data_IF_914009149624
#
_entry.id   IF_914009149624
#
_cell.length_a   1.000
_cell.length_b   1.000
_cell.length_c   1.000
_cell.angle_alpha   90.00
_cell.angle_beta   90.00
_cell.angle_gamma   90.00
#
_symmetry.space_group_name_H-M   'P 1'
#
loop_
_entity.id
_entity.type
_entity.pdbx_description
1 polymer ?
#
# COMPACT_ATOMS: atom_id res chain seq x y z
N UNK A 1 17.12 -2.03 25.68
CA UNK A 1 16.45 -2.37 24.26
C UNK A 1 17.11 -3.76 23.43
N UNK A 2 16.72 -4.52 22.72
CA UNK A 2 17.30 -5.56 22.19
C UNK A 2 16.88 -5.57 20.35
N UNK A 3 17.82 -6.00 19.52
CA UNK A 3 17.48 -6.21 18.13
C UNK A 3 16.78 -7.37 17.77
N UNK A 4 15.64 -7.33 17.19
CA UNK A 4 14.77 -8.49 16.81
C UNK A 4 14.82 -8.41 15.01
N UNK A 5 14.66 -9.71 14.48
CA UNK A 5 14.44 -10.01 13.15
C UNK A 5 13.16 -10.71 13.27
N UNK A 6 12.57 -10.55 11.90
CA UNK A 6 10.97 -11.13 11.68
C UNK A 6 11.49 -11.36 10.33
N UNK A 7 10.98 -12.54 9.63
CA UNK A 7 10.84 -12.89 8.36
C UNK A 7 9.83 -13.78 7.89
N UNK A 8 9.02 -13.67 6.79
CA UNK A 8 8.29 -14.03 6.50
C UNK A 8 8.45 -14.75 5.02
N UNK A 9 7.75 -15.60 4.49
CA UNK A 9 8.09 -16.10 2.67
C UNK A 9 6.79 -16.33 2.56
N UNK A 10 6.06 -15.91 1.55
CA UNK A 10 4.86 -16.92 0.69
C UNK A 10 5.09 -16.91 -0.63
N UNK A 11 4.80 -17.99 -1.21
CA UNK A 11 4.30 -18.23 -2.60
C UNK A 11 3.14 -17.25 -3.14
N UNK A 12 3.59 -16.75 -4.56
CA UNK A 12 2.88 -15.69 -5.21
C UNK A 12 2.44 -16.22 -6.26
N UNK A 13 0.92 -17.00 -7.07
CA UNK A 13 1.01 -17.34 -8.35
C UNK A 13 1.14 -16.18 -9.09
N UNK A 14 2.36 -15.57 -8.94
CA UNK A 14 2.96 -14.45 -10.25
C UNK A 14 4.15 -14.31 -10.73
N UNK A 15 4.64 -14.02 -12.12
CA UNK A 15 5.97 -13.50 -12.06
C UNK A 15 6.33 -12.75 -11.13
N UNK A 16 7.98 -12.82 -11.08
CA UNK A 16 8.42 -11.94 -9.99
C UNK A 16 8.47 -10.43 -10.40
N UNK A 17 8.33 -10.09 -11.45
CA UNK A 17 8.51 -8.75 -12.36
C UNK A 17 6.69 -8.20 -11.86
N UNK A 18 6.21 -9.34 -12.21
CA UNK A 18 4.49 -8.67 -11.82
C UNK A 18 4.56 -8.15 -10.22
N UNK A 19 5.16 -9.37 -9.41
CA UNK A 19 4.69 -9.00 -7.91
C UNK A 19 5.60 -7.83 -7.50
N UNK A 20 6.99 -7.08 -8.51
CA UNK A 20 7.61 -6.27 -7.69
C UNK A 20 6.95 -4.89 -8.24
N UNK A 21 6.47 -4.81 -9.28
CA UNK A 21 5.58 -3.52 -10.39
C UNK A 21 4.85 -3.93 -9.50
N UNK A 22 3.59 -4.56 -8.91
CA UNK A 22 2.71 -4.40 -7.94
C UNK A 22 3.00 -3.68 -6.47
N UNK A 23 4.11 -3.92 -6.05
CA UNK A 23 4.43 -4.00 -4.41
C UNK A 23 4.84 -2.23 -4.82
N UNK A 24 6.02 -2.16 -5.31
CA UNK A 24 6.94 -0.78 -6.15
C UNK A 24 5.96 0.77 -6.34
N UNK A 25 4.17 0.14 -6.36
CA UNK A 25 3.48 1.29 -6.75
C UNK A 25 3.63 2.32 -4.99
N UNK A 26 3.33 3.43 -5.65
CA UNK A 26 2.85 4.29 -4.44
C UNK A 26 2.19 4.09 -3.42
N UNK A 27 0.57 3.55 -4.52
CA UNK A 27 -0.64 3.36 -3.44
C UNK A 27 -0.53 1.48 -3.41
N UNK A 28 0.17 0.94 -3.70
CA UNK A 28 0.42 -0.37 -2.64
C UNK A 28 0.35 -0.37 -0.88
N UNK A 29 1.68 0.93 -0.53
CA UNK A 29 1.68 0.87 0.92
C UNK A 29 0.03 1.09 1.32
N UNK A 30 -0.88 2.05 0.70
CA UNK A 30 -2.32 2.22 1.86
C UNK A 30 -2.96 1.19 1.48
N UNK A 31 -2.37 -0.18 0.49
CA UNK A 31 -3.39 -1.08 0.42
C UNK A 31 -2.48 -1.87 1.66
N UNK A 32 -1.63 -2.13 1.65
CA UNK A 32 -0.53 -2.73 2.47
C UNK A 32 -0.69 -2.59 4.21
N UNK A 33 -1.12 -1.12 4.25
CA UNK A 33 -1.55 -0.64 5.88
C UNK A 33 -3.18 -1.56 6.36
N UNK A 34 -2.98 -2.32 7.06
CA UNK A 34 -3.73 -2.92 8.05
C UNK A 34 -4.69 -1.89 8.64
N UNK A 35 -6.18 -2.37 8.84
CA UNK A 35 -7.14 -1.30 9.47
C UNK A 35 -6.91 -0.99 10.83
N UNK A 36 -6.27 -2.27 11.61
CA UNK A 36 -6.29 -2.11 12.79
C UNK A 36 -4.58 -0.59 13.10
N UNK A 37 -4.22 -0.03 12.40
CA UNK A 37 -2.55 0.47 11.99
C UNK A 37 -3.95 1.91 11.56
N UNK A 38 -3.52 3.34 12.24
CA UNK A 38 -3.81 4.42 12.14
C UNK A 38 -2.67 5.13 10.82
N UNK A 39 -2.91 5.31 9.86
CA UNK A 39 -1.35 5.48 9.25
C UNK A 39 -2.27 6.52 7.78
N UNK A 40 -1.60 8.09 8.40
CA UNK A 40 -1.80 8.93 7.68
C UNK A 40 -0.41 9.47 6.75
N UNK A 41 -0.47 8.88 5.12
CA UNK A 41 0.45 9.26 4.53
C UNK A 41 0.10 10.98 4.32
N UNK A 42 1.08 12.00 4.32
CA UNK A 42 1.24 13.36 3.90
C UNK A 42 2.11 14.16 3.08
N UNK A 43 2.62 13.28 1.72
CA UNK A 43 3.11 13.54 0.64
C UNK A 43 2.82 12.36 -0.32
N UNK A 44 2.75 12.98 -1.56
CA UNK A 44 2.79 11.94 -2.55
C UNK A 44 4.51 11.70 -3.00
N UNK A 45 4.23 10.09 -3.44
CA UNK A 45 5.61 10.18 -3.35
C UNK A 45 5.49 9.71 -5.26
N UNK A 46 6.80 10.40 -5.99
CA UNK A 46 7.07 10.17 -7.35
C UNK A 46 7.22 8.30 -7.10
N UNK A 47 7.66 8.31 -8.41
CA UNK A 47 7.94 6.89 -8.68
C UNK A 47 9.07 6.29 -7.85
N UNK A 48 9.46 4.95 -7.35
CA UNK A 48 10.30 4.40 -6.73
C UNK A 48 11.30 4.97 -7.43
N UNK A 49 12.56 5.80 -7.26
CA UNK A 49 14.00 5.80 -6.89
C UNK A 49 14.66 5.68 -5.70
N UNK A 50 16.08 6.21 -6.14
CA UNK A 50 17.10 5.49 -4.63
C UNK A 50 16.88 6.54 -4.03
N UNK A 51 16.54 8.00 -4.35
CA UNK A 51 16.03 9.52 -3.24
C UNK A 51 14.28 9.12 -2.94
N UNK A 52 13.97 8.43 -3.16
CA UNK A 52 12.27 8.37 -2.48
C UNK A 52 12.51 7.98 -1.32
N UNK A 53 11.68 9.12 -0.46
CA UNK A 53 11.35 9.50 0.76
C UNK A 53 9.56 9.09 0.67
N UNK A 54 8.98 8.43 1.33
CA UNK A 54 7.29 8.28 1.91
C UNK A 54 7.80 8.97 3.08
N UNK A 55 7.33 10.25 3.30
CA UNK A 55 6.41 10.87 4.52
C UNK A 55 5.26 10.32 5.04
N UNK A 56 4.84 9.63 6.35
CA UNK A 56 3.99 9.44 6.47
C UNK A 56 3.78 9.44 8.30
N UNK A 57 3.02 9.64 8.98
CA UNK A 57 2.24 10.06 10.61
C UNK A 57 1.91 8.28 10.96
N UNK A 58 2.03 7.86 12.00
CA UNK A 58 1.36 7.08 12.55
C UNK A 58 0.31 7.31 14.17
N UNK A 59 -0.53 7.27 13.84
CA UNK A 59 -1.28 7.70 15.19
C UNK A 59 -1.30 6.33 16.25
N UNK A 60 -0.94 6.97 17.88
CA UNK A 60 -1.05 6.43 18.71
C UNK A 60 -1.91 7.22 19.63
N UNK A 61 -3.15 6.96 20.00
CA UNK A 61 -3.97 7.17 20.99
C UNK A 61 -3.50 8.57 20.67
N UNK A 62 -3.34 9.66 21.46
CA UNK A 62 -3.70 11.43 21.12
C UNK A 62 -2.37 11.70 20.06
N UNK A 63 -1.02 11.27 20.21
CA UNK A 63 0.21 11.33 19.48
C UNK A 63 -0.22 11.07 18.03
N UNK A 64 0.47 11.97 17.39
CA UNK A 64 0.87 11.78 15.88
C UNK A 64 2.17 11.81 15.64
N UNK A 65 3.24 10.63 15.09
CA UNK A 65 4.34 10.50 14.97
C UNK A 65 5.03 10.33 13.87
N UNK A 66 5.67 11.19 13.50
CA UNK A 66 6.70 11.22 12.08
C UNK A 66 7.13 10.46 11.79
N UNK A 67 7.03 9.98 10.63
CA UNK A 67 7.90 8.73 9.94
C UNK A 67 8.64 8.98 8.64
N UNK A 68 9.98 8.67 8.27
CA UNK A 68 10.05 8.54 7.19
C UNK A 68 10.49 7.54 6.47
N UNK A 69 10.33 6.87 5.49
CA UNK A 69 10.66 5.96 4.69
C UNK A 69 11.28 5.87 3.96
N UNK A 70 12.61 5.57 3.64
CA UNK A 70 14.12 5.99 2.61
C UNK A 70 14.07 4.85 1.70
N UNK A 71 14.16 4.45 0.67
CA UNK A 71 14.04 3.80 -0.26
C UNK A 71 16.19 3.70 -0.40
N UNK A 72 16.67 2.76 0.28
CA UNK A 72 18.30 2.26 0.20
C UNK A 72 18.62 1.48 -0.76
N UNK A 73 17.94 0.62 -1.29
CA UNK A 73 18.53 -0.20 -2.05
C UNK A 73 17.08 -0.57 -3.23
N UNK A 74 17.56 -0.68 -4.06
CA UNK A 74 16.72 -1.25 -5.36
C UNK A 74 17.22 -1.81 -6.43
N UNK A 75 17.02 -3.03 -6.38
CA UNK A 75 17.52 -3.88 -7.85
C UNK A 75 16.07 -4.59 -8.24
N UNK A 76 15.39 -4.07 -9.05
CA UNK A 76 14.21 -4.99 -10.29
C UNK A 76 14.75 -5.46 -11.03
N UNK A 77 13.64 -6.59 -11.08
CA UNK A 77 12.91 -7.09 -10.75
C UNK A 77 12.63 -8.28 -9.31
N UNK A 78 14.02 -7.99 -8.60
CA UNK A 78 14.16 -8.98 -7.69
C UNK A 78 14.43 -8.41 -6.10
N UNK A 79 14.52 -7.46 -6.03
CA UNK A 79 14.51 -6.74 -4.43
C UNK A 79 14.53 -5.33 -4.52
N UNK A 80 13.95 -4.63 -3.33
CA UNK A 80 14.28 -3.43 -2.51
C UNK A 80 14.55 -3.50 -1.33
N UNK A 81 14.15 -2.55 -0.68
CA UNK A 81 15.51 -2.39 0.97
C UNK A 81 14.70 -1.05 0.88
N UNK A 82 14.42 -1.02 2.01
CA UNK A 82 13.82 0.53 3.14
C UNK A 82 14.41 0.38 4.00
N UNK A 83 14.66 2.06 4.57
CA UNK A 83 15.24 2.22 6.06
C UNK A 83 14.14 2.66 6.55
N UNK A 84 13.83 2.62 7.50
CA UNK A 84 12.56 3.83 8.20
C UNK A 84 13.45 4.73 9.52
N UNK A 85 12.53 5.76 9.47
CA UNK A 85 13.46 6.81 10.47
C UNK A 85 12.18 7.41 11.39
N UNK A 86 11.78 7.50 12.41
CA UNK A 86 11.18 8.30 13.31
C UNK A 86 10.06 6.77 13.40
N UNK A 87 8.93 7.43 13.83
CA UNK A 87 7.89 6.31 14.34
C UNK A 87 8.15 5.53 15.46
N UNK A 88 7.19 4.75 15.84
CA UNK A 88 7.68 4.08 17.16
C UNK A 88 8.34 2.57 16.43
N UNK A 89 9.44 2.02 17.81
CA UNK A 89 9.87 1.18 16.66
C UNK A 89 9.88 0.77 15.55
N UNK A 90 10.66 2.05 14.67
CA UNK A 90 11.19 1.76 13.77
C UNK A 90 11.76 0.84 13.45
N UNK A 91 11.23 -0.62 12.35
CA UNK A 91 12.15 -1.14 11.51
C UNK A 91 13.19 -0.58 10.89
N UNK A 92 14.25 -0.61 11.32
CA UNK A 92 15.17 0.11 10.86
C UNK A 92 15.75 -0.52 9.64
N UNK A 93 16.01 -1.85 8.62
CA UNK A 93 15.65 -2.20 7.64
C UNK A 93 15.00 -2.72 6.88
N UNK A 94 14.03 -3.06 6.15
CA UNK A 94 13.17 -3.66 5.86
C UNK A 94 13.45 -4.01 4.04
N UNK A 95 13.35 -5.18 4.47
CA UNK A 95 13.84 -6.08 2.71
C UNK A 95 12.84 -6.49 2.15
N UNK A 96 12.53 -6.29 0.53
CA UNK A 96 11.06 -7.04 0.06
C UNK A 96 12.21 -7.81 -1.34
N UNK A 97 12.14 -9.22 -0.89
CA UNK A 97 12.45 -10.07 -2.05
C UNK A 97 11.45 -10.74 -2.83
N UNK A 98 11.72 -10.94 -4.17
CA UNK A 98 11.13 -11.63 -5.27
C UNK A 98 11.66 -12.47 -5.82
N UNK A 99 11.74 -14.03 -5.54
CA UNK A 99 12.63 -14.39 -6.16
C UNK A 99 11.78 -15.71 -6.50
N UNK A 100 12.14 -15.37 -8.18
CA UNK A 100 11.51 -16.13 -9.24
C UNK A 100 11.71 -17.94 -9.08
N UNK A 101 9.94 -18.49 -9.28
CA UNK A 101 10.06 -20.07 -9.24
C UNK A 101 9.10 -20.52 -10.31
N UNK A 102 10.03 -20.28 -11.35
CA UNK A 102 9.81 -20.50 -12.68
C UNK A 102 8.99 -19.44 -13.57
N UNK A 103 7.72 -19.39 -14.72
CA UNK A 103 7.80 -18.24 -15.57
C UNK A 103 6.56 -17.45 -14.83
N UNK A 104 5.99 -18.35 -14.05
CA UNK A 104 4.54 -17.95 -13.55
C UNK A 104 4.03 -17.57 -12.09
N UNK A 105 5.23 -18.10 -11.40
CA UNK A 105 5.40 -17.92 -9.57
C UNK A 105 6.55 -17.25 -9.40
N UNK A 106 6.38 -17.17 -8.05
CA UNK A 106 7.73 -15.96 -7.11
C UNK A 106 7.45 -16.36 -6.05
N UNK A 107 8.60 -16.40 -4.80
CA UNK A 107 8.22 -16.30 -3.52
C UNK A 107 8.82 -15.01 -3.31
N UNK A 108 7.73 -14.39 -2.31
CA UNK A 108 8.29 -13.47 -2.07
C UNK A 108 8.46 -13.74 -0.67
N UNK A 109 9.79 -12.84 -0.20
CA UNK A 109 10.50 -12.65 1.18
C UNK A 109 10.15 -11.71 1.84
N UNK A 110 9.49 -11.14 3.16
CA UNK A 110 9.72 -9.94 3.30
C UNK A 110 10.86 -10.41 4.88
N UNK A 111 11.90 -9.40 5.20
CA UNK A 111 12.66 -9.62 6.23
C UNK A 111 12.70 -8.20 7.05
N UNK A 112 11.87 -7.91 8.25
CA UNK A 112 12.57 -6.64 9.04
C UNK A 112 13.14 -6.40 10.30
N UNK A 113 13.88 -5.72 10.27
CA UNK A 113 14.82 -5.75 11.93
C UNK A 113 14.29 -4.24 12.32
N UNK A 114 14.07 -4.63 13.61
CA UNK A 114 13.66 -3.32 14.48
C UNK A 114 14.16 -3.96 16.13
N UNK A 115 13.93 -2.91 16.85
CA UNK A 115 14.17 -2.97 18.13
C UNK A 115 13.58 -2.77 18.93
N UNK A 116 13.03 -3.17 19.84
CA UNK A 116 12.04 -3.47 20.85
C UNK A 116 12.34 -3.07 22.47
N UNK A 117 11.77 -3.08 23.33
CA UNK A 117 12.45 -3.57 24.73
C UNK A 117 12.34 -4.61 25.34
N UNK A 118 12.62 -5.06 26.61
CA UNK A 118 13.45 -6.88 26.71
C UNK A 118 11.59 -6.81 27.87
N UNK A 119 11.00 -8.17 27.67
CA UNK A 119 10.42 -8.63 28.71
C UNK A 119 9.09 -8.33 27.67
N UNK A 120 7.75 -8.42 28.53
CA UNK A 120 6.32 -8.74 27.59
C UNK A 120 5.96 -7.55 26.39
N UNK A 121 6.70 -6.51 27.03
CA UNK A 121 6.14 -5.28 26.34
C UNK A 121 6.97 -5.52 24.66
N UNK A 122 8.28 -6.02 24.89
CA UNK A 122 8.92 -6.43 23.11
C UNK A 122 7.93 -7.89 22.60
N UNK A 123 7.82 -8.50 23.70
CA UNK A 123 7.26 -10.02 22.88
C UNK A 123 5.89 -9.60 22.25
N UNK A 124 4.96 -8.58 23.07
CA UNK A 124 3.71 -7.92 22.30
C UNK A 124 4.26 -7.25 20.75
N UNK A 125 4.81 -6.81 21.01
CA UNK A 125 5.74 -6.10 19.33
C UNK A 125 6.24 -6.78 18.50
N UNK A 126 6.59 -7.71 19.03
CA UNK A 126 6.94 -9.10 18.05
C UNK A 126 5.73 -9.79 17.54
N UNK A 127 4.96 -10.26 18.37
CA UNK A 127 3.81 -10.28 17.78
C UNK A 127 2.75 -9.82 17.01
N UNK A 128 2.77 -8.10 17.35
CA UNK A 128 1.88 -7.50 16.32
C UNK A 128 2.65 -7.08 15.23
N UNK A 129 4.24 -7.50 14.83
CA UNK A 129 5.15 -7.56 13.45
C UNK A 129 4.72 -8.75 12.93
N UNK A 130 4.33 -9.70 13.48
CA UNK A 130 4.44 -10.92 12.98
C UNK A 130 3.05 -11.07 11.92
N UNK A 131 2.09 -10.31 13.12
CA UNK A 131 0.82 -10.58 12.53
C UNK A 131 0.33 -9.16 11.35
N UNK A 132 1.73 -8.13 11.14
CA UNK A 132 1.31 -6.91 9.97
C UNK A 132 2.19 -8.25 9.17
N UNK A 133 3.15 -8.44 8.80
CA UNK A 133 3.64 -9.41 7.93
C UNK A 133 2.52 -10.45 7.59
N UNK A 134 1.86 -10.84 8.10
CA UNK A 134 0.64 -12.68 7.78
C UNK A 134 -0.26 -11.12 7.08
N UNK A 135 -0.34 -10.29 7.34
CA UNK A 135 -1.64 -9.50 6.86
C UNK A 135 -0.88 -8.93 5.66
N UNK A 136 0.10 -8.31 4.91
CA UNK A 136 0.90 -8.08 3.94
C UNK A 136 0.99 -9.19 3.07
N UNK A 137 1.26 -10.05 3.45
CA UNK A 137 1.89 -11.59 2.48
C UNK A 137 0.67 -12.10 2.01
N UNK A 138 -0.62 -11.48 2.73
CA UNK A 138 -2.31 -12.20 2.47
C UNK A 138 -2.87 -11.35 1.51
N UNK A 139 -2.87 -9.57 1.65
CA UNK A 139 -3.09 -9.00 1.04
C UNK A 139 -2.70 -8.79 -0.78
N UNK A 140 -1.25 -9.03 -1.03
CA UNK A 140 -0.40 -9.24 -1.82
C UNK A 140 -1.12 -10.05 -2.71
N UNK A 141 -0.57 -11.71 -2.47
CA UNK A 141 -1.62 -13.01 -2.88
C UNK A 141 -3.34 -12.55 -3.38
N UNK A 142 -3.69 -12.27 -2.51
CA UNK A 142 -4.65 -11.85 -2.91
C UNK A 142 -4.87 -11.13 -4.08
N UNK A 143 -4.54 -9.66 -4.05
CA UNK A 143 -4.44 -8.57 -4.74
C UNK A 143 -4.24 -9.00 -6.42
N UNK A 144 -2.63 -9.83 -6.00
CA UNK A 144 -2.23 -10.58 -7.14
C UNK A 144 -2.74 -11.80 -8.17
N UNK A 145 -3.59 -12.48 -7.45
CA UNK A 145 -4.26 -13.65 -8.22
C UNK A 145 -5.56 -13.02 -8.61
N UNK A 146 -6.03 -11.81 -8.30
CA UNK A 146 -7.60 -11.39 -8.93
C UNK A 146 -7.07 -10.23 -10.09
N UNK A 147 -5.79 -9.68 -9.99
CA UNK A 147 -5.41 -8.66 -11.27
C UNK A 147 -5.43 -9.91 -12.47
N UNK A 148 -4.15 -10.69 -11.85
CA UNK A 148 -3.75 -11.81 -13.18
C UNK A 148 -5.02 -12.27 -13.32
N UNK A 149 -6.24 -12.64 -13.14
CA UNK A 149 -7.46 -13.33 -13.27
C UNK A 149 -8.40 -12.32 -14.60
N UNK A 150 -8.25 -10.99 -14.17
CA UNK A 150 -8.51 -9.84 -14.76
C UNK A 150 -7.19 -9.64 -16.28
N UNK A 151 -8.07 -8.57 -17.19
CA UNK A 151 -7.10 -8.62 -18.40
C UNK A 151 -6.03 -7.64 -17.95
N UNK A 152 -4.54 -7.75 -18.59
CA UNK A 152 -3.75 -6.62 -18.53
C UNK A 152 -4.08 -5.26 -19.06
N UNK A 153 -5.13 -4.61 -18.71
CA UNK A 153 -5.19 -3.72 -19.41
C UNK A 153 -5.40 -2.42 -18.18
N UNK A 154 -4.86 -1.15 -18.41
CA UNK A 154 -5.01 -0.17 -17.21
C UNK A 154 -6.40 0.62 -17.63
N UNK A 155 -7.34 1.28 -16.62
CA UNK A 155 -8.63 1.43 -16.84
C UNK A 155 -9.11 2.64 -16.35
N UNK A 156 -9.40 3.80 -16.78
CA UNK A 156 -9.89 4.84 -16.21
C UNK A 156 -11.16 4.49 -14.98
N UNK A 157 -11.01 4.21 -14.22
CA UNK A 157 -12.25 4.19 -13.49
C UNK A 157 -13.08 5.07 -11.87
N UNK A 158 -14.23 6.12 -12.83
CA UNK A 158 -14.85 6.81 -11.76
C UNK A 158 -15.22 5.97 -10.64
N UNK A 159 -14.71 6.51 -9.13
CA UNK A 159 -15.59 6.13 -7.69
C UNK A 159 -16.44 6.83 -7.27
N UNK A 160 -17.83 6.65 -6.78
CA UNK A 160 -18.48 7.42 -5.72
C UNK A 160 -19.06 6.70 -4.44
N UNK A 161 -18.96 7.50 -3.63
CA UNK A 161 -18.53 6.75 -2.19
C UNK A 161 -17.22 6.35 -1.50
N UNK A 162 -16.41 7.05 -2.34
CA UNK A 162 -14.76 6.67 -2.63
C UNK A 162 -14.30 6.70 -0.63
N UNK A 163 -14.79 7.71 -0.16
CA UNK A 163 -14.50 7.74 1.62
C UNK A 163 -15.05 6.66 2.01
N UNK A 164 -16.12 5.98 1.90
CA UNK A 164 -16.77 5.00 2.21
C UNK A 164 -15.85 3.94 3.14
N UNK A 165 -17.03 2.73 3.84
CA UNK A 165 -16.23 1.44 3.77
C UNK A 165 -15.43 0.93 2.83
N UNK A 166 -16.18 0.89 2.00
CA UNK A 166 -15.72 -0.48 0.76
C UNK A 166 -14.40 0.38 0.08
N UNK A 167 -14.92 1.92 -0.47
CA UNK A 167 -14.42 3.23 -1.29
C UNK A 167 -12.96 2.96 -1.08
N UNK A 168 -12.74 3.24 0.23
CA UNK A 168 -11.26 3.87 0.77
C UNK A 168 -10.18 2.26 0.54
N UNK A 169 -10.66 0.83 0.89
CA UNK A 169 -9.82 -0.17 0.01
C UNK A 169 -10.10 -0.69 -1.37
N UNK A 170 -11.58 0.33 -2.33
CA UNK A 170 -11.25 -0.04 -3.45
C UNK A 170 -9.96 0.34 -4.20
N UNK A 171 -10.11 1.16 -3.98
CA UNK A 171 -8.98 3.13 -4.46
C UNK A 171 -7.82 1.95 -4.70
N UNK A 172 -7.35 1.82 -3.25
CA UNK A 172 -5.81 1.61 -3.38
C UNK A 172 -5.36 0.08 -4.12
N UNK A 173 -6.39 -0.43 -3.86
CA UNK A 173 -6.61 -2.09 -4.52
C UNK A 173 -6.40 -2.43 -6.25
N UNK A 174 -7.32 -1.20 -6.75
CA UNK A 174 -7.64 -0.72 -8.15
C UNK A 174 -6.16 -0.24 -8.72
N UNK A 175 -5.78 0.95 -7.59
CA UNK A 175 -4.16 1.66 -8.38
C UNK A 175 -2.89 0.80 -8.32
N UNK A 176 -3.12 -0.12 -7.61
CA UNK A 176 -1.98 -0.99 -7.23
C UNK A 176 -2.07 -2.25 -8.20
N UNK A 177 -3.09 -2.32 -8.69
CA UNK A 177 -3.61 -3.00 -9.99
C UNK A 177 -2.92 -2.23 -11.06
N UNK A 178 -2.65 -0.92 -11.39
CA UNK A 178 -2.21 0.00 -12.70
C UNK A 178 -3.21 0.47 -12.70
N UNK A 179 -4.56 0.85 -12.80
CA UNK A 179 -5.93 1.46 -13.07
C UNK A 179 -5.38 2.79 -12.55
N UNK A 180 -6.04 4.15 -13.05
CA UNK A 180 -5.92 4.86 -12.98
C UNK A 180 -7.91 5.80 -11.61
N UNK A 181 -7.57 5.74 -10.78
CA UNK A 181 -9.21 6.13 -10.04
C UNK A 181 -9.30 7.16 -9.60
N UNK A 182 -10.18 7.89 -10.31
CA UNK A 182 -11.14 9.03 -10.24
C UNK A 182 -12.06 9.11 -9.36
N UNK A 183 -11.91 9.95 -7.60
CA UNK A 183 -13.16 10.14 -6.60
C UNK A 183 -13.62 11.44 -7.05
N UNK A 184 -15.13 10.55 -7.17
CA UNK A 184 -16.31 11.58 -7.22
C UNK A 184 -16.87 11.71 -5.70
N UNK A 185 -16.51 12.99 -5.24
CA UNK A 185 -16.99 13.43 -4.06
C UNK A 185 -18.14 15.19 -3.88
N UNK A 186 -18.49 14.87 -3.53
CA UNK A 186 -20.20 15.80 -3.21
C UNK A 186 -18.98 17.29 -2.37
N UNK A 187 -17.64 17.08 -2.57
CA UNK A 187 -17.08 18.26 -2.30
C UNK A 187 -15.51 17.91 -2.03
N UNK A 188 -15.14 17.89 -3.34
CA UNK A 188 -13.24 17.95 -4.13
C UNK A 188 -12.75 18.68 -2.99
N UNK A 189 -11.74 18.45 -2.43
CA UNK A 189 -10.40 19.07 -2.08
C UNK A 189 -9.90 19.69 -3.34
N UNK A 190 -9.48 21.16 -3.86
CA UNK A 190 -9.04 21.63 -5.01
C UNK A 190 -7.48 21.13 -5.36
N UNK A 191 -6.75 20.58 -4.44
CA UNK A 191 -5.57 20.03 -4.55
C UNK A 191 -5.02 19.42 -4.97
N UNK A 192 -6.99 18.24 -5.04
CA UNK A 192 -6.88 16.56 -5.06
C UNK A 192 -6.86 16.99 -6.75
N UNK A 193 -5.68 16.39 -7.71
CA UNK A 193 -6.00 16.41 -9.28
C UNK A 193 -7.04 14.89 -9.31
N UNK A 194 -7.07 13.66 -8.19
CA UNK A 194 -7.84 12.73 -9.18
C UNK A 194 -9.02 12.92 -8.03
N UNK A 195 -9.72 13.97 -7.71
CA UNK A 195 -10.94 14.38 -7.06
C UNK A 195 -11.84 14.94 -8.32
N UNK A 196 -13.39 14.59 -8.31
CA UNK A 196 -13.82 15.44 -9.48
C UNK A 196 -15.27 15.35 -8.40
N UNK A 197 -15.69 17.03 -8.20
CA UNK A 197 -16.84 17.43 -7.66
C UNK A 197 -18.02 17.05 -8.36
N UNK A 198 -19.04 16.40 -7.58
CA UNK A 198 -20.49 16.62 -8.36
C UNK A 198 -21.37 17.21 -8.79
N UNK A 199 -21.08 18.62 -8.17
CA UNK A 199 -22.22 19.54 -8.67
C UNK A 199 -21.23 20.46 -9.64
N UNK A 200 -20.18 19.97 -9.97
CA UNK A 200 -19.19 21.58 -10.93
C UNK A 200 -19.04 20.36 -11.95
N UNK A 201 -19.25 19.25 -12.53
CA UNK A 201 -18.71 18.83 -13.40
C UNK A 201 -19.98 18.18 -14.33
N UNK A 202 -19.38 19.78 -15.30
CA UNK A 202 -20.47 19.59 -16.54
C UNK A 202 -20.15 18.44 -17.68
N UNK A 203 -20.86 18.74 -18.89
CA UNK A 203 -20.90 16.99 -19.95
C UNK A 203 -19.51 16.68 -19.94
N UNK A 204 -18.70 17.33 -20.27
CA UNK A 204 -17.03 16.96 -20.70
C UNK A 204 -16.41 16.48 -19.12
N UNK A 205 -16.61 16.88 -18.47
CA UNK A 205 -16.10 16.25 -17.03
C UNK A 205 -16.17 14.73 -16.84
N UNK A 206 -17.09 14.04 -17.44
CA UNK A 206 -17.98 12.87 -17.38
C UNK A 206 -17.25 11.58 -18.64
N UNK A 207 -16.32 12.63 -19.25
CA UNK A 207 -16.04 11.83 -20.65
C UNK A 207 -14.60 11.06 -19.97
N UNK A 208 -14.58 9.97 -20.65
CA UNK A 208 -12.87 9.07 -20.89
C UNK A 208 -13.03 8.37 -20.11
N UNK A 209 -13.96 7.70 -19.33
CA UNK A 209 -14.28 6.65 -17.84
C UNK A 209 -14.30 5.17 -19.04
N UNK A 210 -13.50 4.33 -18.38
CA UNK A 210 -13.69 2.87 -18.98
C UNK A 210 -14.50 2.21 -18.02
N UNK A 211 -14.99 2.82 -16.89
CA UNK A 211 -15.95 1.78 -15.68
C UNK A 211 -16.21 3.14 -14.72
N UNK A 212 -17.09 2.82 -14.05
CA UNK A 212 -17.66 3.66 -13.47
C UNK A 212 -18.41 2.46 -12.31
N UNK A 213 -17.86 2.74 -10.69
CA UNK A 213 -18.56 2.22 -9.06
C UNK A 213 -19.63 2.78 -8.55
N UNK A 214 -20.29 2.67 -8.10
CA UNK A 214 -21.28 3.51 -7.39
C UNK A 214 -21.05 2.79 -6.54
N UNK A 215 -20.98 3.62 -4.69
CA UNK A 215 -20.73 3.44 -3.68
C UNK A 215 -21.28 4.26 -2.89
N UNK A 216 -21.90 5.52 -3.88
CA UNK A 216 -22.43 6.37 -2.63
C UNK A 216 -23.93 5.74 -2.09
N UNK A 217 -24.00 5.95 -1.10
CA UNK A 217 -25.07 5.20 0.06
C UNK A 217 -24.77 5.34 1.00
N UNK A 218 -25.93 5.60 1.85
CA UNK A 218 -25.90 5.67 3.68
C UNK A 218 -26.40 4.08 3.85
N UNK A 219 -25.39 4.00 5.03
CA UNK A 219 -26.02 2.47 5.66
C UNK A 219 -27.20 2.78 6.65
N UNK A 220 -28.10 1.87 6.06
CA UNK A 220 -29.55 1.98 7.08
C UNK A 220 -29.40 0.89 8.12
#
# INVERSE_FOLDING_TARGET
MKTERCIRRVRLDAPAQRAFAWHARSEAFERLVPAWRDVERFAASAAPSKETEIRWRERRGLWRIPCVTRLRGLRPPSEFTEERVGGLFPPRIHVHRFEAEGATSCAYVEEVEFRVPRGFVGERLCAEMQRLLFYRHSVLRHDLRAHLAAPDRPMKVLVTGSRGLIGRHLIPYLAAGGHRTIRLARRADPSDSDALEWESADSEGWEGFDAVVHLAGANL
#
